data_IF_127054960685
#
_entry.id   IF_127054960685
#
_cell.length_a   1.000
_cell.length_b   1.000
_cell.length_c   1.000
_cell.angle_alpha   90.00
_cell.angle_beta   90.00
_cell.angle_gamma   90.00
#
_symmetry.space_group_name_H-M   'P 1'
#
loop_
_entity.id
_entity.type
_entity.pdbx_description
1 polymer ?
#
# COMPACT_ATOMS: atom_id res chain seq x y z
N UNK A 1 11.80 18.60 2.89
CA UNK A 1 11.48 17.70 1.83
C UNK A 1 12.37 17.07 1.97
N UNK A 2 12.21 15.66 1.23
CA UNK A 2 13.81 14.84 1.24
C UNK A 2 13.84 13.68 2.98
N UNK A 3 13.24 12.44 2.38
CA UNK A 3 13.35 11.32 3.11
C UNK A 3 12.44 10.17 2.42
N UNK A 4 11.38 10.69 1.84
CA UNK A 4 10.26 9.56 1.54
C UNK A 4 10.36 8.89 -0.07
N UNK A 5 11.59 9.38 -0.28
CA UNK A 5 11.37 8.96 -1.98
C UNK A 5 12.84 7.84 -2.31
N UNK A 6 13.64 8.12 -1.37
CA UNK A 6 14.88 7.35 -1.87
C UNK A 6 14.48 5.45 -0.91
N UNK A 7 13.35 5.06 -0.57
CA UNK A 7 12.82 4.18 0.01
C UNK A 7 12.31 3.17 -0.79
N UNK A 8 12.78 1.52 -0.52
CA UNK A 8 11.89 0.49 -1.58
C UNK A 8 10.25 0.90 -2.25
N UNK A 9 9.78 1.76 -1.23
CA UNK A 9 8.41 1.48 -1.15
C UNK A 9 8.26 2.63 -2.08
N UNK A 10 8.77 3.71 -1.62
CA UNK A 10 8.52 5.14 -2.07
C UNK A 10 9.41 5.29 -3.88
N UNK A 11 10.13 4.71 -3.78
CA UNK A 11 10.68 4.04 -5.45
C UNK A 11 9.57 3.43 -6.44
N UNK A 12 8.70 2.39 -5.65
CA UNK A 12 7.81 1.58 -6.44
C UNK A 12 6.67 2.66 -6.27
N UNK A 13 6.07 3.36 -5.92
CA UNK A 13 5.22 4.21 -5.27
C UNK A 13 4.91 5.80 -6.54
N UNK A 14 6.70 6.09 -7.08
CA UNK A 14 6.79 6.95 -7.50
C UNK A 14 7.07 6.68 -9.03
N UNK A 15 8.03 5.54 -9.23
CA UNK A 15 8.30 5.45 -10.72
C UNK A 15 8.43 4.25 -11.20
N UNK A 16 7.28 3.24 -9.84
CA UNK A 16 7.48 1.86 -10.06
C UNK A 16 6.21 1.26 -10.26
N UNK A 17 6.03 -0.01 -10.31
CA UNK A 17 4.82 -0.70 -10.77
C UNK A 17 3.57 -0.27 -9.79
N UNK A 18 3.97 0.29 -8.90
CA UNK A 18 2.60 0.85 -8.06
C UNK A 18 1.97 2.29 -8.71
N UNK A 19 2.91 2.89 -9.45
CA UNK A 19 2.46 3.86 -10.24
C UNK A 19 1.35 3.73 -11.51
N UNK A 20 1.87 2.56 -12.14
CA UNK A 20 1.45 2.13 -13.44
C UNK A 20 -0.07 1.31 -13.01
N UNK A 21 0.16 0.84 -12.02
CA UNK A 21 -1.04 -0.18 -11.44
C UNK A 21 -2.46 0.37 -11.07
N UNK A 22 -1.95 0.86 -9.90
CA UNK A 22 -3.06 2.14 -8.77
C UNK A 22 -3.29 3.48 -8.97
N UNK A 23 -2.41 4.37 -9.74
CA UNK A 23 -2.10 5.91 -9.84
C UNK A 23 -3.54 6.24 -10.30
N UNK A 24 -4.45 5.34 -10.70
CA UNK A 24 -5.87 5.80 -11.14
C UNK A 24 -6.81 5.66 -10.21
N UNK A 25 -6.72 4.92 -8.85
CA UNK A 25 -7.25 4.70 -7.29
C UNK A 25 -7.26 6.00 -7.02
N UNK A 26 -8.18 6.44 -6.62
CA UNK A 26 -8.21 8.29 -5.23
C UNK A 26 -7.89 7.74 -3.91
N UNK A 27 -7.76 6.08 -4.02
CA UNK A 27 -6.72 6.07 -2.29
C UNK A 27 -5.16 5.73 -2.81
N UNK A 28 -4.86 6.08 -3.97
CA UNK A 28 -3.32 5.95 -4.17
C UNK A 28 -2.60 7.23 -3.25
N UNK A 29 -2.88 8.16 -3.08
CA UNK A 29 -2.39 9.52 -2.75
C UNK A 29 -1.95 8.99 -1.03
N UNK A 30 -3.02 8.62 -0.37
CA UNK A 30 -3.28 8.13 1.18
C UNK A 30 -1.79 7.11 1.65
N UNK A 31 -1.39 6.50 0.84
CA UNK A 31 -0.03 5.95 0.94
C UNK A 31 0.98 6.53 1.15
N UNK A 32 1.07 7.90 0.15
CA UNK A 32 2.22 8.98 0.52
C UNK A 32 2.16 9.46 2.03
N UNK A 33 1.05 9.68 2.10
CA UNK A 33 1.00 10.15 3.56
C UNK A 33 1.45 9.35 4.70
N UNK A 34 0.71 8.47 5.12
CA UNK A 34 0.80 7.10 5.91
C UNK A 34 2.41 7.20 5.89
N UNK A 35 3.17 6.63 4.90
CA UNK A 35 4.40 6.36 5.01
C UNK A 35 5.62 7.52 5.14
N UNK A 36 4.64 9.03 4.44
CA UNK A 36 5.71 9.97 5.63
C UNK A 36 5.75 9.55 6.85
N UNK A 37 4.57 9.39 7.41
CA UNK A 37 4.60 9.85 8.65
C UNK A 37 5.30 8.27 9.52
N UNK A 38 5.86 7.34 8.94
CA UNK A 38 6.55 6.36 9.13
C UNK A 38 8.28 6.82 9.72
N UNK A 39 8.49 7.53 8.23
CA UNK A 39 9.85 8.26 8.04
C UNK A 39 10.02 9.60 9.31
N UNK A 40 9.01 10.35 9.30
CA UNK A 40 9.27 11.09 10.19
C UNK A 40 9.02 10.72 11.50
N UNK A 41 8.21 9.71 12.10
CA UNK A 41 8.25 9.08 13.21
C UNK A 41 9.97 8.93 13.73
N UNK A 42 10.66 8.15 12.54
CA UNK A 42 11.99 7.50 12.69
C UNK A 42 12.85 8.40 12.78
N UNK A 43 12.83 9.87 11.82
CA UNK A 43 13.19 10.53 12.04
C UNK A 43 13.87 11.25 13.26
N UNK A 44 12.47 11.54 13.92
CA UNK A 44 12.21 12.15 15.74
C UNK A 44 12.46 11.46 16.61
N UNK A 45 12.72 9.41 16.54
CA UNK A 45 13.38 8.61 17.64
C UNK A 45 14.89 9.20 16.98
N UNK A 46 15.63 9.48 16.05
CA UNK A 46 17.06 9.37 15.73
C UNK A 46 17.41 10.62 16.46
N UNK A 47 16.62 11.24 16.02
CA UNK A 47 17.42 12.94 16.69
C UNK A 47 17.05 13.01 18.50
N UNK A 48 16.03 12.34 19.11
CA UNK A 48 16.66 12.07 20.49
C UNK A 48 17.60 11.62 21.04
N UNK A 49 17.65 10.08 20.19
CA UNK A 49 18.82 9.40 20.58
C UNK A 49 20.26 10.33 20.65
N UNK A 50 20.53 11.09 19.45
CA UNK A 50 21.23 11.76 19.18
C UNK A 50 21.77 13.03 20.21
N UNK A 51 20.48 13.38 21.28
CA UNK A 51 20.10 14.71 22.13
C UNK A 51 20.99 14.12 23.22
N UNK A 52 21.35 13.34 24.15
CA UNK A 52 21.61 12.41 25.41
C UNK A 52 20.89 12.57 25.84
N UNK A 53 19.50 13.24 25.46
CA UNK A 53 18.30 13.41 26.66
C UNK A 53 17.04 13.42 26.33
N UNK A 54 16.59 11.97 26.48
CA UNK A 54 15.49 10.84 26.38
C UNK A 54 14.33 11.26 26.63
N UNK A 55 13.84 11.84 26.44
CA UNK A 55 12.06 11.97 27.25
C UNK A 55 11.39 11.27 26.93
N UNK A 56 11.14 10.09 27.77
CA UNK A 56 10.29 8.81 27.21
C UNK A 56 9.17 9.26 26.89
N UNK A 57 8.30 10.15 27.33
CA UNK A 57 7.18 10.18 26.59
C UNK A 57 6.83 10.55 25.11
N UNK A 58 8.05 11.79 24.97
CA UNK A 58 8.56 11.88 23.77
C UNK A 58 8.82 10.83 22.51
N UNK A 59 9.57 9.97 23.14
CA UNK A 59 9.78 9.02 22.14
C UNK A 59 9.28 7.82 22.21
N UNK A 60 8.07 7.64 23.10
CA UNK A 60 6.85 6.95 23.05
C UNK A 60 5.88 7.80 21.97
N UNK A 61 5.58 8.59 21.99
CA UNK A 61 5.14 9.40 20.75
C UNK A 61 4.86 9.34 19.34
N UNK A 62 6.52 9.38 19.30
CA UNK A 62 7.45 9.33 18.21
C UNK A 62 7.44 7.73 17.52
N UNK A 63 7.67 6.47 18.29
CA UNK A 63 7.13 5.58 18.48
C UNK A 63 5.74 5.07 17.82
N UNK A 64 4.48 5.60 18.73
CA UNK A 64 3.51 5.53 18.13
C UNK A 64 2.84 6.24 16.80
N UNK A 65 3.33 7.16 16.95
CA UNK A 65 3.30 8.00 15.23
C UNK A 65 3.84 6.95 14.07
N UNK A 66 5.29 6.47 14.57
CA UNK A 66 5.59 5.24 13.05
C UNK A 66 4.55 4.49 13.28
N UNK A 67 3.93 3.68 14.37
CA UNK A 67 3.30 2.49 14.63
C UNK A 67 2.14 2.79 13.16
N UNK A 68 1.43 3.84 13.93
CA UNK A 68 -0.05 4.24 13.09
C UNK A 68 0.19 4.60 11.74
N UNK A 69 1.62 5.27 11.46
CA UNK A 69 2.00 4.97 9.66
C UNK A 69 2.37 4.19 9.30
N UNK A 70 2.44 2.64 9.93
CA UNK A 70 2.99 1.37 9.16
C UNK A 70 1.37 0.78 9.07
N UNK A 71 0.60 0.87 9.98
CA UNK A 71 -0.77 0.53 9.77
C UNK A 71 -1.49 0.86 8.50
N UNK A 72 -1.44 2.64 8.71
CA UNK A 72 -1.60 2.90 7.32
C UNK A 72 -1.34 2.56 6.32
N UNK A 73 -0.25 2.71 6.14
CA UNK A 73 0.55 1.82 4.55
C UNK A 73 0.24 0.34 4.40
N UNK A 74 -0.26 -0.31 5.38
CA UNK A 74 -0.38 -2.12 5.51
C UNK A 74 -2.23 -1.70 4.73
N UNK A 75 -2.94 -0.78 5.36
CA UNK A 75 -4.08 -0.69 4.94
C UNK A 75 -4.33 -0.30 3.82
N UNK A 76 -3.54 1.14 2.99
CA UNK A 76 -3.34 0.93 1.72
C UNK A 76 -2.90 -0.18 0.50
N UNK A 77 -2.45 -0.93 1.22
CA UNK A 77 -2.03 -1.88 0.22
C UNK A 77 -3.07 -2.74 0.22
N UNK A 78 -3.66 -3.50 0.99
CA UNK A 78 -4.17 -4.05 1.08
C UNK A 78 -5.57 -3.97 0.46
N UNK A 79 -6.15 -2.83 0.22
CA UNK A 79 -7.27 -1.77 -0.35
C UNK A 79 -6.51 -1.84 -1.96
N UNK A 80 -5.32 -1.70 -2.47
CA UNK A 80 -5.00 -2.42 -3.54
C UNK A 80 -5.29 -3.30 -4.32
N UNK A 81 -4.42 -4.47 -3.55
CA UNK A 81 -4.81 -5.61 -3.91
C UNK A 81 -6.18 -6.28 -3.74
N UNK A 82 -6.92 -6.09 -2.67
CA UNK A 82 -8.48 -6.33 -2.94
C UNK A 82 -9.32 -6.02 -4.42
N UNK A 83 -9.25 -4.67 -4.73
CA UNK A 83 -8.88 -3.83 -5.88
C UNK A 83 -8.68 -4.43 -7.29
N UNK A 84 -7.79 -4.78 -7.44
CA UNK A 84 -6.70 -5.45 -8.67
C UNK A 84 -7.71 -6.86 -8.51
N UNK A 85 -7.87 -7.75 -7.39
CA UNK A 85 -8.83 -8.87 -6.94
C UNK A 85 -10.08 -8.85 -7.68
N UNK A 86 -11.00 -8.08 -7.27
CA UNK A 86 -12.40 -7.75 -7.78
C UNK A 86 -12.44 -7.49 -9.34
N UNK A 87 -11.58 -6.56 -9.83
CA UNK A 87 -11.38 -6.41 -10.86
C UNK A 87 -11.13 -7.26 -12.12
N UNK A 88 -10.28 -8.13 -11.53
CA UNK A 88 -9.91 -9.50 -12.16
C UNK A 88 -11.33 -10.77 -12.07
N UNK A 89 -11.94 -10.32 -11.29
CA UNK A 89 -12.73 -11.57 -11.04
C UNK A 89 -13.68 -10.88 -11.71
N UNK A 90 -14.52 -9.69 -11.44
CA UNK A 90 -15.51 -9.14 -12.32
C UNK A 90 -15.36 -9.28 -14.04
N UNK A 91 -13.87 -9.41 -14.51
CA UNK A 91 -13.42 -9.64 -16.02
C UNK A 91 -13.68 -11.05 -16.20
N UNK A 92 -13.02 -11.81 -15.57
CA UNK A 92 -13.37 -13.30 -15.63
C UNK A 92 -15.08 -13.36 -15.71
N UNK A 93 -15.72 -13.25 -14.91
CA UNK A 93 -17.41 -13.37 -14.57
C UNK A 93 -17.80 -12.57 -15.58
N UNK A 94 -17.25 -11.48 -16.16
CA UNK A 94 -17.90 -10.68 -17.49
C UNK A 94 -17.87 -11.95 -18.90
N UNK A 95 -16.78 -12.46 -18.93
CA UNK A 95 -16.92 -13.82 -19.73
C UNK A 95 -17.58 -14.51 -19.75
N UNK A 96 -18.26 -15.19 -18.57
CA UNK A 96 -19.86 -15.82 -18.51
C UNK A 96 -21.03 -15.16 -18.64
N UNK A 97 -20.74 -14.67 -18.37
CA UNK A 97 -22.24 -13.92 -18.85
C UNK A 97 -22.81 -13.20 -20.23
N UNK A 98 -21.40 -12.99 -21.05
CA UNK A 98 -21.91 -12.44 -22.43
C UNK A 98 -21.61 -12.75 -23.86
N UNK A 99 -21.27 -14.04 -23.78
CA UNK A 99 -20.95 -14.41 -25.50
C UNK A 99 -21.17 -16.24 -24.88
N UNK A 100 -22.16 -16.83 -26.30
CA UNK A 100 -22.45 -17.97 -26.39
C UNK A 100 -21.01 -18.85 -27.12
N UNK A 101 -20.34 -18.87 -25.89
CA UNK A 101 -18.98 -19.49 -25.55
C UNK A 101 -19.60 -20.95 -25.72
N UNK A 102 -18.49 -22.08 -25.52
CA UNK A 102 -19.08 -23.78 -25.69
C UNK A 102 -18.25 -23.47 -24.20
N UNK A 103 -18.81 -23.46 -23.46
CA UNK A 103 -18.10 -23.79 -21.76
C UNK A 103 -18.01 -24.94 -21.48
N UNK A 104 -17.61 -26.18 -22.30
CA UNK A 104 -17.90 -27.44 -22.18
C UNK A 104 -16.22 -27.76 -22.42
N UNK A 105 -15.16 -26.71 -22.89
CA UNK A 105 -14.11 -26.92 -23.11
C UNK A 105 -13.34 -25.59 -22.25
N UNK A 106 -13.50 -25.00 -20.81
CA UNK A 106 -12.53 -24.23 -20.50
C UNK A 106 -11.90 -25.05 -19.56
N UNK A 107 -10.47 -24.55 -20.04
CA UNK A 107 -9.84 -25.20 -19.14
C UNK A 107 -9.14 -25.21 -17.37
N UNK A 108 -10.28 -24.08 -16.96
CA UNK A 108 -10.52 -23.49 -16.08
C UNK A 108 -11.87 -24.01 -15.01
N UNK A 109 -12.66 -24.58 -16.07
CA UNK A 109 -13.99 -24.97 -15.22
C UNK A 109 -13.20 -26.03 -14.11
N UNK A 110 -13.74 -25.66 -12.78
CA UNK A 110 -13.40 -26.79 -11.89
C UNK A 110 -14.66 -27.29 -12.46
N UNK A 111 -14.53 -28.68 -12.65
CA UNK A 111 -15.42 -29.79 -12.38
C UNK A 111 -16.10 -29.77 -11.15
N UNK A 112 -17.73 -30.06 -10.70
CA UNK A 112 -18.17 -30.49 -9.39
C UNK A 112 -18.64 -31.57 -9.39
#
# INVERSE_FOLDING_TARGET
MWITTNCRLGKWYDSGDGKDSFASTPSFGSLDTSHSHVHDGTKNVFDMLQSENVMGDRLLAALEHMEQGSDGVFDSLDRFLRKKAIKQLASRAGRYCGGGGNWMNDPDAVND
#
